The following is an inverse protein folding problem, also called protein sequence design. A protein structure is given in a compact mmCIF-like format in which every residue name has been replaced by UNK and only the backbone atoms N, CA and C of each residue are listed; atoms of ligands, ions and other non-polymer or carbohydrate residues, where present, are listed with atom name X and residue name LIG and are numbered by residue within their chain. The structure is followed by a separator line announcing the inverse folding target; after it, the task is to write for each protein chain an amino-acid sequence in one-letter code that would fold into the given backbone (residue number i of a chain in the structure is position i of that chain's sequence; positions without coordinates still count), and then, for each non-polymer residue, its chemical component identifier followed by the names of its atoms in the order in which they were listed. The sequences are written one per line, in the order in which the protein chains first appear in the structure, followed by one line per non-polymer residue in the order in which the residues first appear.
data_IF_395619005951
#
_entry.id   IF_395619005951
#
_cell.length_a   1.000
_cell.length_b   1.000
_cell.length_c   1.000
_cell.angle_alpha   90.00
_cell.angle_beta   90.00
_cell.angle_gamma   90.00
#
_symmetry.space_group_name_H-M   'P 1'
#
loop_
_entity.id
_entity.type
_entity.pdbx_description
1 polymer ?
#
# COMPACT_ATOMS: atom_id res chain seq x y z
N UNK A 1 10.47 5.89 2.22
CA UNK A 1 10.63 7.36 2.69
C UNK A 1 11.40 7.98 1.53
N UNK A 2 10.68 8.88 0.99
CA UNK A 2 11.83 9.71 0.19
C UNK A 2 12.49 11.02 0.57
N UNK A 3 13.91 10.96 0.26
CA UNK A 3 14.72 12.37 0.88
C UNK A 3 14.22 13.45 0.60
N UNK A 4 13.84 14.10 1.42
CA UNK A 4 13.80 15.28 1.82
C UNK A 4 14.39 16.38 2.32
N UNK A 5 14.55 17.51 2.15
CA UNK A 5 15.76 18.79 2.11
C UNK A 5 14.42 20.02 2.12
N UNK A 6 15.13 21.41 2.46
CA UNK A 6 14.95 22.97 2.08
C UNK A 6 14.98 22.19 0.74
N UNK A 7 13.45 23.42 0.73
CA UNK A 7 12.75 23.32 -0.61
C UNK A 7 11.73 22.30 -1.27
N UNK A 8 11.92 21.33 -0.67
CA UNK A 8 10.94 20.03 -1.07
C UNK A 8 9.21 20.57 -0.29
N UNK A 9 8.15 19.70 -1.38
CA UNK A 9 7.29 20.28 -0.80
C UNK A 9 6.31 18.77 -0.50
N UNK A 10 4.85 19.07 -0.13
CA UNK A 10 4.14 17.80 -0.48
C UNK A 10 3.96 16.91 0.68
N UNK A 11 3.33 15.64 0.93
CA UNK A 11 2.88 14.81 2.05
C UNK A 11 4.15 14.69 2.68
N UNK A 12 4.93 13.65 2.34
CA UNK A 12 6.14 13.93 3.46
C UNK A 12 6.94 15.10 4.04
N UNK A 13 6.56 16.54 3.69
CA UNK A 13 6.78 17.06 4.60
C UNK A 13 6.54 17.36 5.83
N UNK A 14 4.71 17.24 5.23
CA UNK A 14 3.41 17.42 6.64
C UNK A 14 3.71 15.86 7.39
N UNK A 15 4.07 15.14 6.91
CA UNK A 15 4.67 14.09 7.53
C UNK A 15 5.98 13.84 8.71
N UNK A 16 6.76 14.88 8.12
CA UNK A 16 8.10 15.40 8.85
C UNK A 16 7.62 16.05 9.72
N UNK A 17 7.03 17.49 9.83
CA UNK A 17 6.49 18.78 10.66
C UNK A 17 5.64 17.85 11.57
N UNK A 18 4.69 17.21 11.43
CA UNK A 18 3.68 16.60 12.26
C UNK A 18 4.60 15.51 13.41
N UNK A 19 6.03 15.02 12.97
CA UNK A 19 6.29 14.21 13.73
C UNK A 19 7.65 15.05 14.27
N UNK A 20 7.97 16.16 13.98
CA UNK A 20 8.92 16.88 14.48
C UNK A 20 8.04 17.80 15.70
N UNK A 21 6.62 17.86 15.54
CA UNK A 21 5.74 18.80 16.64
C UNK A 21 5.57 20.23 16.47
N UNK A 22 5.80 20.34 14.60
CA UNK A 22 5.96 21.93 14.28
C UNK A 22 4.88 22.26 13.33
N UNK A 23 4.83 23.44 12.76
CA UNK A 23 3.40 23.80 11.89
C UNK A 23 3.73 22.70 10.60
N UNK A 24 2.53 22.34 10.03
CA UNK A 24 2.27 21.53 9.41
C UNK A 24 1.72 22.38 7.92
N UNK A 25 2.88 22.85 7.42
CA UNK A 25 2.35 24.20 6.14
C UNK A 25 2.80 23.39 4.39
N UNK A 26 3.14 21.42 4.71
CA UNK A 26 4.18 21.25 3.42
C UNK A 26 4.88 21.20 2.71
N UNK A 27 5.89 22.86 3.42
CA UNK A 27 6.73 23.21 3.02
C UNK A 27 8.08 23.15 3.68
N UNK A 28 9.43 22.74 3.09
CA UNK A 28 10.24 22.75 3.74
C UNK A 28 10.59 23.54 4.09
N UNK A 29 10.96 24.49 4.88
CA UNK A 29 11.13 26.09 5.04
C UNK A 29 12.37 25.93 5.45
N UNK A 30 13.15 27.10 6.05
CA UNK A 30 13.70 27.20 7.56
C UNK A 30 13.23 26.61 8.91
N UNK A 31 12.48 26.93 9.37
CA UNK A 31 11.89 26.39 10.37
C UNK A 31 12.07 25.22 10.44
N UNK A 32 11.28 24.04 9.36
CA UNK A 32 11.99 23.00 9.41
C UNK A 32 13.22 22.39 9.15
N UNK A 33 14.11 22.96 8.64
CA UNK A 33 15.18 22.74 8.32
C UNK A 33 15.98 22.90 9.90
N UNK A 34 15.86 23.89 10.84
CA UNK A 34 16.49 24.01 11.84
C UNK A 34 15.70 22.71 13.07
N UNK A 35 14.22 22.35 12.94
CA UNK A 35 13.99 21.48 13.27
C UNK A 35 14.73 20.12 13.61
N UNK A 36 14.40 19.73 11.44
CA UNK A 36 15.66 18.67 11.51
C UNK A 36 17.16 18.42 11.91
N UNK A 37 17.57 19.69 12.08
CA UNK A 37 18.80 19.87 12.45
C UNK A 37 19.11 19.66 13.85
N UNK A 38 18.39 20.33 14.63
CA UNK A 38 17.83 19.96 16.32
C UNK A 38 17.41 18.65 16.37
N UNK A 39 16.88 18.03 15.49
CA UNK A 39 16.58 16.26 15.21
C UNK A 39 17.77 15.67 15.42
N UNK A 40 18.17 15.90 14.44
CA UNK A 40 19.63 15.36 13.92
C UNK A 40 20.84 14.99 15.12
N UNK A 41 21.09 15.93 15.87
CA UNK A 41 21.82 16.42 16.63
C UNK A 41 21.36 15.65 17.75
N UNK A 42 20.20 15.47 18.71
CA UNK A 42 19.91 15.09 19.63
C UNK A 42 19.49 13.52 19.60
N UNK A 43 19.61 13.07 18.34
CA UNK A 43 19.60 11.73 18.21
C UNK A 43 21.19 11.60 17.05
N UNK A 44 22.27 11.72 17.56
CA UNK A 44 23.53 11.49 17.10
C UNK A 44 23.56 11.14 15.92
N UNK A 45 22.91 11.94 15.06
CA UNK A 45 22.85 11.84 13.70
C UNK A 45 23.59 12.94 13.22
N UNK A 46 24.29 12.54 11.89
CA UNK A 46 24.47 14.18 10.94
C UNK A 46 23.52 15.08 10.77
N UNK A 47 24.06 16.37 11.62
CA UNK A 47 23.05 17.56 11.49
C UNK A 47 23.24 18.49 10.14
N UNK A 48 22.77 17.52 8.90
CA UNK A 48 22.94 18.23 7.28
C UNK A 48 21.79 19.09 7.31
N UNK A 49 20.46 18.59 7.87
CA UNK A 49 19.50 19.06 7.63
C UNK A 49 18.71 18.60 6.77
N UNK A 50 19.21 17.27 6.37
CA UNK A 50 18.68 16.33 5.15
C UNK A 50 18.07 15.47 5.69
N UNK A 51 16.69 15.09 5.40
CA UNK A 51 15.67 13.84 6.14
C UNK A 51 16.23 12.58 4.91
N UNK A 52 17.25 11.70 4.83
CA UNK A 52 17.63 11.04 4.63
C UNK A 52 16.45 9.66 5.07
N UNK A 53 17.45 8.27 4.68
CA UNK A 53 16.80 6.99 5.20
C UNK A 53 17.53 7.05 7.14
N UNK A 54 18.54 6.77 7.23
CA UNK A 54 18.44 7.23 8.68
C UNK A 54 18.00 8.19 9.24
N UNK A 55 17.53 9.45 8.87
CA UNK A 55 16.81 10.18 9.65
C UNK A 55 15.56 9.59 10.06
N UNK A 56 15.01 9.49 8.84
CA UNK A 56 13.56 8.43 8.55
C UNK A 56 13.84 7.25 9.61
N UNK A 57 14.45 6.32 9.77
CA UNK A 57 14.24 5.17 10.45
C UNK A 57 14.82 5.87 11.78
N UNK A 58 15.73 6.95 12.41
CA UNK A 58 15.56 7.25 13.85
C UNK A 58 14.07 8.02 14.06
N UNK A 59 13.81 8.69 13.03
CA UNK A 59 11.80 9.38 13.65
C UNK A 59 11.36 7.38 13.43
N UNK A 60 11.33 6.98 13.00
CA UNK A 60 10.42 5.77 13.48
C UNK A 60 10.38 4.94 11.98
N UNK A 61 10.25 5.65 10.59
CA UNK A 61 9.97 5.12 9.61
C UNK A 61 10.72 4.55 8.76
N UNK A 62 10.24 3.64 8.10
CA UNK A 62 10.27 2.33 6.95
C UNK A 62 11.19 3.05 5.89
N UNK A 63 12.72 2.93 5.70
CA UNK A 63 12.78 3.97 4.20
C UNK A 63 12.18 3.33 3.22
N UNK A 64 11.90 3.81 2.29
CA UNK A 64 11.67 3.20 1.08
C UNK A 64 11.64 3.71 -0.24
N UNK A 65 12.32 3.42 -1.67
CA UNK A 65 12.59 4.00 -2.69
C UNK A 65 11.79 4.21 -3.62
N UNK A 66 10.45 4.01 -2.91
CA UNK A 66 9.45 4.71 -4.01
C UNK A 66 8.40 5.50 -3.11
N UNK A 67 7.59 5.90 -3.82
CA UNK A 67 6.81 7.02 -3.38
C UNK A 67 5.08 6.13 -2.97
N UNK A 68 5.29 6.11 -1.87
CA UNK A 68 3.96 5.08 -1.73
C UNK A 68 2.49 5.55 -0.96
N UNK A 69 1.83 5.80 -1.99
CA UNK A 69 0.77 7.13 -0.93
C UNK A 69 -1.01 6.30 -1.51
N UNK A 70 -0.72 5.62 -1.69
CA UNK A 70 -1.90 4.20 -1.88
C UNK A 70 -2.20 2.52 -1.39
N UNK A 71 -3.17 2.45 -1.01
CA UNK A 71 -3.18 0.89 -0.98
C UNK A 71 -4.38 0.31 -1.78
N UNK A 72 -4.03 -0.71 -2.73
CA UNK A 72 -5.25 -1.17 -3.25
C UNK A 72 -5.70 -2.38 -2.82
N UNK A 73 -6.80 -2.51 -2.47
CA UNK A 73 -6.89 -4.16 -2.13
C UNK A 73 -7.52 -4.93 -3.22
N UNK A 74 -7.60 -6.12 -3.16
CA UNK A 74 -7.77 -7.34 -4.16
C UNK A 74 -8.41 -7.85 -3.88
N UNK A 75 -9.07 -9.10 -4.85
CA UNK A 75 -9.54 -10.46 -4.55
C UNK A 75 -9.09 -11.77 -5.21
N UNK A 76 -8.72 -13.01 -4.97
CA UNK A 76 -8.15 -13.61 -5.60
C UNK A 76 -9.38 -13.70 -6.52
N UNK A 77 -10.20 -14.05 -6.76
CA UNK A 77 -11.91 -14.04 -8.04
C UNK A 77 -11.53 -15.77 -8.16
N UNK A 78 -11.42 -16.64 -6.31
CA UNK A 78 -11.97 -17.40 -6.26
C UNK A 78 -13.26 -17.74 -5.50
N UNK A 79 -13.74 -19.06 -5.92
CA UNK A 79 -14.93 -19.37 -4.98
C UNK A 79 -15.27 -19.30 -3.33
N UNK A 80 -15.83 -19.28 -2.88
CA UNK A 80 -15.66 -18.35 -1.42
C UNK A 80 -15.64 -20.42 -0.27
N UNK A 81 -14.80 -20.18 0.49
CA UNK A 81 -14.26 -21.28 1.02
C UNK A 81 -13.39 -22.47 0.63
N UNK A 82 -13.06 -22.12 -0.67
CA UNK A 82 -12.05 -22.95 -1.62
C UNK A 82 -10.47 -22.30 -1.47
N UNK A 83 -9.79 -23.43 -0.61
CA UNK A 83 -8.46 -22.34 -0.48
C UNK A 83 -7.51 -22.65 -1.87
N UNK A 84 -7.06 -21.56 -1.80
CA UNK A 84 -6.11 -20.88 -2.77
C UNK A 84 -4.25 -20.61 -2.53
N UNK A 85 -3.68 -21.12 -3.00
CA UNK A 85 -1.87 -21.58 -2.38
C UNK A 85 -1.68 -20.43 -2.81
N UNK A 86 -0.46 -19.58 -2.16
CA UNK A 86 0.36 -18.73 -2.51
C UNK A 86 1.41 -19.29 -3.58
N UNK A 87 1.77 -20.49 -4.01
CA UNK A 87 2.18 -21.00 -5.57
C UNK A 87 1.37 -20.84 -6.63
N UNK A 88 0.03 -21.39 -6.41
CA UNK A 88 -1.06 -21.41 -7.05
C UNK A 88 -1.09 -19.73 -7.76
N UNK A 89 -1.11 -18.46 -6.66
CA UNK A 89 -1.38 -17.63 -6.99
C UNK A 89 -0.20 -16.95 -8.20
N UNK A 90 1.12 -17.46 -7.78
CA UNK A 90 2.54 -17.61 -8.15
C UNK A 90 2.43 -18.10 -9.49
N UNK A 91 2.09 -19.86 -9.74
CA UNK A 91 1.75 -19.60 -10.85
C UNK A 91 0.89 -19.16 -12.05
N UNK A 92 -0.44 -18.94 -11.80
CA UNK A 92 -1.22 -17.89 -11.97
C UNK A 92 -0.54 -16.67 -12.82
N UNK A 93 0.10 -16.13 -12.18
CA UNK A 93 0.94 -14.94 -12.47
C UNK A 93 1.58 -14.99 -13.49
N UNK A 94 2.63 -16.15 -13.01
CA UNK A 94 3.61 -16.14 -13.74
C UNK A 94 3.18 -16.71 -15.36
N UNK A 95 2.25 -17.35 -15.74
CA UNK A 95 1.43 -18.01 -17.21
C UNK A 95 0.79 -16.71 -17.76
N UNK A 96 0.44 -15.65 -16.53
CA UNK A 96 -0.18 -14.13 -17.48
C UNK A 96 1.24 -13.11 -17.33
N UNK A 97 2.61 -13.78 -17.62
CA UNK A 97 3.73 -12.90 -17.57
C UNK A 97 3.89 -11.55 -16.82
N UNK A 98 3.46 -11.30 -15.62
CA UNK A 98 3.83 -10.76 -14.74
C UNK A 98 5.49 -10.67 -14.45
N UNK A 99 5.89 -9.38 -14.03
CA UNK A 99 7.19 -9.61 -13.16
C UNK A 99 7.71 -10.15 -12.69
N UNK A 100 9.09 -11.04 -12.52
CA UNK A 100 9.41 -11.72 -11.44
C UNK A 100 10.04 -10.87 -10.40
N UNK A 101 10.58 -11.32 -9.42
CA UNK A 101 10.96 -11.04 -8.30
C UNK A 101 11.74 -11.93 -7.48
N UNK A 102 13.20 -11.84 -6.39
CA UNK A 102 13.46 -12.93 -5.59
C UNK A 102 12.70 -12.46 -4.33
N UNK A 103 12.59 -13.77 -3.25
CA UNK A 103 11.86 -13.80 -2.09
C UNK A 103 12.99 -14.13 -1.20
N UNK A 104 12.45 -14.27 0.02
CA UNK A 104 13.78 -14.06 1.11
C UNK A 104 14.08 -15.58 1.12
N UNK A 105 13.98 -16.18 0.80
CA UNK A 105 14.37 -17.64 0.63
C UNK A 105 15.34 -18.11 -0.71
N UNK A 106 15.60 -16.66 -1.76
CA UNK A 106 16.07 -16.91 -2.38
C UNK A 106 15.41 -17.53 -4.27
N UNK A 107 14.25 -17.85 -4.09
CA UNK A 107 13.28 -17.79 -4.87
C UNK A 107 12.76 -17.02 -6.00
N UNK A 108 12.62 -17.59 -6.90
CA UNK A 108 12.17 -16.66 -8.44
C UNK A 108 10.42 -16.22 -8.40
N UNK A 109 9.76 -15.65 -8.06
CA UNK A 109 8.66 -15.42 -7.99
C UNK A 109 7.61 -14.17 -8.73
N UNK A 110 6.66 -14.61 -9.01
CA UNK A 110 5.72 -13.95 -10.01
C UNK A 110 4.27 -13.21 -9.20
N UNK A 111 4.61 -13.26 -8.40
CA UNK A 111 3.33 -12.51 -7.25
C UNK A 111 3.27 -11.20 -7.30
N UNK A 112 2.04 -10.70 -7.81
CA UNK A 112 2.23 -9.15 -8.31
C UNK A 112 1.63 -8.42 -6.89
N UNK A 113 1.08 -9.06 -6.03
CA UNK A 113 0.68 -8.66 -4.62
C UNK A 113 1.64 -8.53 -3.73
N UNK A 114 1.74 -7.32 -2.71
CA UNK A 114 2.28 -7.50 -1.91
C UNK A 114 2.47 -7.88 -0.64
N UNK A 115 1.21 -8.68 -0.70
CA UNK A 115 0.49 -9.22 0.74
C UNK A 115 -0.81 -9.80 0.32
N UNK A 116 -0.52 -11.12 0.47
CA UNK A 116 -2.31 -11.98 0.45
C UNK A 116 -2.60 -12.57 1.80
N UNK A 117 -4.37 -12.21 2.03
CA UNK A 117 -4.37 -12.57 3.28
C UNK A 117 -5.16 -14.36 2.60
N UNK A 118 -4.37 -15.23 3.97
CA UNK A 118 -5.44 -16.68 3.64
C UNK A 118 -7.24 -16.70 4.06
N UNK A 119 -7.74 -17.39 4.18
CA UNK A 119 -8.89 -17.60 4.90
C UNK A 119 -8.80 -17.51 6.02
N UNK A 120 -7.75 -18.39 6.56
CA UNK A 120 -7.99 -18.34 8.10
C UNK A 120 -7.29 -16.55 8.90
N UNK A 121 -7.31 -15.79 7.52
CA UNK A 121 -6.53 -14.41 7.95
C UNK A 121 -5.32 -14.40 8.17
N UNK A 122 -4.57 -15.22 7.77
CA UNK A 122 -3.01 -15.42 7.75
C UNK A 122 -2.57 -14.32 6.63
N UNK A 123 -1.73 -13.48 7.44
CA UNK A 123 -0.83 -12.17 6.23
C UNK A 123 0.25 -13.17 6.02
N UNK A 124 0.22 -13.94 4.52
CA UNK A 124 1.76 -13.84 3.82
C UNK A 124 2.37 -12.35 2.62
N UNK A 125 3.27 -12.42 3.41
CA UNK A 125 4.44 -11.47 2.64
C UNK A 125 4.59 -11.68 1.61
N UNK A 126 4.08 -11.42 0.41
CA UNK A 126 4.73 -11.65 -0.78
C UNK A 126 5.75 -10.83 -1.87
N UNK A 127 5.46 -9.83 -2.36
CA UNK A 127 6.60 -9.47 -3.13
C UNK A 127 6.69 -8.47 -2.23
N UNK A 128 8.19 -7.81 -2.08
CA UNK A 128 8.64 -6.97 -1.05
C UNK A 128 8.15 -5.38 -1.90
N UNK A 129 7.69 -4.50 -0.53
CA UNK A 129 7.37 -3.27 -0.56
C UNK A 129 8.14 -2.08 -1.45
N UNK A 130 9.77 -2.41 -1.34
CA UNK A 130 10.46 -1.49 -2.39
C UNK A 130 10.36 -2.05 -3.69
N UNK A 131 9.61 -3.50 -4.01
CA UNK A 131 9.50 -3.77 -5.64
C UNK A 131 8.05 -3.29 -5.83
N UNK A 132 8.53 -2.56 -7.31
CA UNK A 132 6.68 -2.46 -7.96
C UNK A 132 5.84 -3.27 -7.90
N UNK A 133 5.04 -2.81 -7.81
CA UNK A 133 3.84 -3.87 -7.45
C UNK A 133 3.39 -4.03 -9.11
N UNK A 134 2.61 -5.73 -9.41
CA UNK A 134 2.20 -6.09 -10.64
C UNK A 134 0.47 -6.56 -10.27
N UNK A 135 0.04 -5.46 -10.25
CA UNK A 135 -1.45 -5.53 -9.98
C UNK A 135 -2.86 -4.54 -9.92
N UNK A 136 -2.36 -3.56 -10.64
CA UNK A 136 -3.05 -2.60 -10.96
C UNK A 136 -2.47 -1.39 -11.57
N UNK A 137 -2.83 -1.44 -13.19
CA UNK A 137 -1.98 -1.22 -13.82
C UNK A 137 -2.04 0.77 -13.60
N UNK A 138 -1.32 1.42 -14.24
CA UNK A 138 -1.09 2.87 -13.70
C UNK A 138 -0.47 3.61 -12.14
N UNK A 139 -1.02 2.34 -11.38
CA UNK A 139 -1.13 2.55 -10.06
C UNK A 139 0.28 1.89 -9.49
N UNK A 140 0.65 0.70 -9.80
CA UNK A 140 1.82 -0.31 -9.20
C UNK A 140 3.08 0.89 -8.75
N UNK A 141 3.48 1.81 -8.93
CA UNK A 141 4.71 1.95 -8.76
C UNK A 141 4.39 3.19 -7.26
N UNK A 142 3.15 3.89 -7.30
CA UNK A 142 3.07 4.42 -6.01
C UNK A 142 1.82 3.64 -4.81
N UNK A 143 1.58 2.22 -5.03
CA UNK A 143 0.53 1.61 -4.20
C UNK A 143 1.27 0.32 -3.50
N UNK A 144 0.56 -0.23 -2.49
CA UNK A 144 0.92 -1.44 -2.26
C UNK A 144 -0.46 -2.34 -2.51
N UNK A 145 0.12 -3.55 -3.07
CA UNK A 145 -1.15 -4.28 -3.22
C UNK A 145 -1.41 -5.24 -1.94
N UNK A 146 -3.06 -5.27 -1.75
CA UNK A 146 -3.38 -6.68 -0.89
C UNK A 146 -4.09 -7.56 -1.79
N UNK A 147 -4.20 -8.53 -1.68
CA UNK A 147 -5.05 -9.60 -2.34
C UNK A 147 -5.61 -10.23 -1.00
N UNK A 148 -7.20 -10.44 -0.88
CA UNK A 148 -7.85 -11.52 -0.14
C UNK A 148 -8.03 -12.91 -1.23
N UNK A 149 -7.98 -13.94 -0.14
CA UNK A 149 -8.43 -15.54 -0.67
C UNK A 149 -10.04 -15.07 -1.33
N UNK A 150 -10.77 -15.38 -1.64
CA UNK A 150 -11.89 -15.40 -2.38
C UNK A 150 -12.69 -14.45 -3.68
N UNK A 151 -13.70 -13.80 -3.61
CA UNK A 151 -14.33 -12.82 -4.71
C UNK A 151 -15.26 -13.20 -4.94
N UNK A 152 -15.90 -14.36 -5.03
CA UNK A 152 -16.69 -15.14 -6.21
C UNK A 152 -17.52 -16.03 -5.06
N UNK A 153 -18.88 -16.25 -4.96
CA UNK A 153 -19.81 -17.34 -4.49
C UNK A 153 -19.59 -18.62 -4.97
N UNK A 154 -20.21 -19.44 -4.61
CA UNK A 154 -20.28 -21.00 -5.36
C UNK A 154 -20.94 -21.25 -6.73
N UNK A 155 -21.88 -20.38 -7.17
CA UNK A 155 -21.90 -20.72 -8.29
C UNK A 155 -20.48 -19.40 -9.31
N UNK A 156 -20.00 -18.89 -8.72
CA UNK A 156 -18.86 -17.86 -9.55
C UNK A 156 -19.35 -16.51 -9.91
N UNK A 157 -20.32 -16.22 -9.22
CA UNK A 157 -20.64 -14.36 -8.76
C UNK A 157 -20.00 -13.63 -8.00
N UNK A 158 -19.87 -12.65 -8.94
CA UNK A 158 -19.10 -11.52 -7.93
C UNK A 158 -19.85 -11.39 -6.29
N UNK A 159 -18.90 -11.82 -5.17
CA UNK A 159 -19.69 -11.46 -3.81
C UNK A 159 -18.44 -11.14 -3.11
N UNK A 160 -18.67 -10.31 -1.92
CA UNK A 160 -18.05 -10.05 -0.67
C UNK A 160 -17.89 -11.74 -0.29
N UNK A 161 -16.92 -12.26 0.17
CA UNK A 161 -17.02 -13.59 0.50
C UNK A 161 -15.68 -13.69 1.72
N UNK A 162 -15.15 -12.44 1.57
CA UNK A 162 -14.22 -12.40 3.01
C UNK A 162 -14.79 -12.79 4.36
N UNK A 163 -14.06 -13.96 5.04
CA UNK A 163 -13.91 -14.31 6.72
C UNK A 163 -13.96 -13.16 7.46
N UNK A 164 -14.59 -13.49 8.53
CA UNK A 164 -14.39 -12.75 10.02
C UNK A 164 -13.09 -11.95 9.87
N UNK A 165 -11.94 -13.21 9.73
CA UNK A 165 -10.45 -13.20 10.45
C UNK A 165 -9.78 -12.44 8.95
N UNK A 166 -10.24 -12.63 7.63
CA UNK A 166 -9.60 -12.06 6.78
C UNK A 166 -10.10 -10.10 7.00
N UNK A 167 -11.30 -9.97 7.38
CA UNK A 167 -11.58 -8.49 7.69
C UNK A 167 -10.70 -7.69 8.71
N UNK A 168 -10.65 -8.73 9.92
CA UNK A 168 -9.59 -8.14 10.95
C UNK A 168 -8.23 -7.94 10.50
N UNK A 169 -7.85 -9.04 9.80
CA UNK A 169 -6.33 -8.87 9.32
C UNK A 169 -6.65 -7.32 8.20
N UNK A 170 -7.33 -7.62 7.34
CA UNK A 170 -7.10 -6.00 6.40
C UNK A 170 -7.08 -5.16 7.19
N UNK A 171 -7.99 -4.69 8.09
CA UNK A 171 -7.66 -3.51 9.34
C UNK A 171 -6.37 -3.28 9.65
N UNK A 172 -5.88 -4.96 10.60
CA UNK A 172 -5.02 -4.46 11.04
C UNK A 172 -3.89 -4.13 10.53
N UNK A 173 -3.44 -4.91 9.41
CA UNK A 173 -2.67 -4.33 7.94
C UNK A 173 -3.07 -3.70 7.19
N UNK A 174 -3.82 -2.93 7.53
CA UNK A 174 -4.26 -1.34 6.58
C UNK A 174 -3.45 -0.55 7.52
N UNK A 175 -3.52 -0.57 8.98
CA UNK A 175 -3.10 0.35 10.00
C UNK A 175 -1.91 0.28 10.29
N UNK A 176 -1.28 -0.48 10.24
CA UNK A 176 -0.01 -1.05 10.44
C UNK A 176 1.25 -0.44 9.23
N UNK A 177 0.40 -0.64 7.87
CA UNK A 177 0.60 0.19 7.00
C UNK A 177 0.85 1.44 6.54
N UNK A 178 -0.23 2.10 7.19
CA UNK A 178 -0.46 3.24 7.34
C UNK A 178 0.39 4.01 8.21
N UNK A 179 0.88 3.62 9.22
CA UNK A 179 1.57 3.95 10.48
C UNK A 179 3.06 3.90 9.91
N UNK A 180 3.45 3.34 9.35
CA UNK A 180 5.03 2.61 8.86
C UNK A 180 5.19 3.69 7.72
N UNK A 181 4.14 3.88 6.39
CA UNK A 181 4.40 4.70 5.46
C UNK A 181 3.03 5.74 5.55
N UNK A 182 3.19 6.95 6.21
CA UNK A 182 2.29 7.90 6.40
C UNK A 182 1.99 8.60 5.91
N UNK A 183 2.33 8.67 4.51
CA UNK A 183 1.82 9.12 3.10
C UNK A 183 0.88 8.42 2.51
N UNK A 184 0.33 7.24 3.13
CA UNK A 184 -0.64 6.41 2.54
C UNK A 184 -1.48 7.45 2.65
N UNK A 185 -2.29 7.84 2.09
CA UNK A 185 -3.61 8.79 2.16
C UNK A 185 -5.10 8.21 1.70
N UNK A 186 -4.87 7.09 0.84
CA UNK A 186 -5.91 6.10 0.07
C UNK A 186 -6.24 4.89 0.45
N UNK A 187 -7.09 4.24 0.56
CA UNK A 187 -7.31 3.18 0.60
C UNK A 187 -8.78 2.47 -0.50
N UNK A 188 -8.24 1.99 -1.69
CA UNK A 188 -9.29 2.08 -2.36
C UNK A 188 -9.46 0.44 -2.93
N UNK A 189 -10.20 -0.13 -3.71
CA UNK A 189 -10.17 -1.38 -4.47
C UNK A 189 -9.92 -1.61 -5.57
N UNK A 190 -9.35 -2.80 -6.13
CA UNK A 190 -8.80 -2.55 -7.74
C UNK A 190 -10.07 -2.01 -8.81
N UNK A 191 -11.49 -2.32 -8.88
CA UNK A 191 -12.47 -1.68 -9.32
C UNK A 191 -12.57 0.04 -9.37
N UNK A 192 -11.81 0.81 -8.49
CA UNK A 192 -11.93 2.23 -8.41
C UNK A 192 -10.85 2.57 -8.62
N UNK A 193 -9.83 1.83 -9.44
CA UNK A 193 -8.73 1.96 -10.86
C UNK A 193 -9.46 2.49 -11.63
N UNK A 194 -10.89 2.16 -12.32
CA UNK A 194 -11.24 2.09 -13.53
C UNK A 194 -11.57 3.43 -13.79
N UNK A 195 -11.42 4.09 -15.70
CA UNK A 195 -11.57 5.39 -15.97
C UNK A 195 -12.65 5.76 -15.40
N UNK A 196 -12.63 6.54 -15.01
CA UNK A 196 -13.92 8.34 -14.97
C UNK A 196 -14.45 8.45 -16.64
N UNK A 197 -15.93 7.62 -17.31
CA UNK A 197 -15.63 8.08 -18.16
C UNK A 197 -16.61 9.10 -18.44
N UNK A 198 -17.78 9.65 -17.25
CA UNK A 198 -18.70 10.51 -17.32
C UNK A 198 -17.74 12.12 -17.04
N UNK A 199 -16.97 11.41 -16.39
CA UNK A 199 -15.99 13.08 -15.87
C UNK A 199 -16.90 13.54 -14.62
N UNK A 200 -17.23 13.03 -13.81
CA UNK A 200 -18.08 13.44 -12.26
C UNK A 200 -17.03 13.33 -11.21
N UNK A 201 -15.86 12.94 -11.48
CA UNK A 201 -15.25 12.17 -10.14
C UNK A 201 -15.43 10.92 -9.40
N UNK A 202 -16.42 10.17 -9.53
CA UNK A 202 -16.98 9.31 -9.21
C UNK A 202 -16.62 7.89 -10.07
N UNK A 203 -16.12 7.00 -9.46
CA UNK A 203 -15.95 5.83 -10.19
C UNK A 203 -17.30 4.85 -9.96
N UNK A 204 -18.11 4.76 -11.16
CA UNK A 204 -19.92 4.21 -11.02
C UNK A 204 -19.55 3.06 -11.49
N UNK A 205 -20.50 1.92 -11.15
CA UNK A 205 -20.66 0.63 -11.05
C UNK A 205 -20.29 0.25 -12.30
N UNK A 206 -21.24 0.88 -13.17
CA UNK A 206 -21.20 0.79 -14.68
C UNK A 206 -19.91 1.43 -15.48
N UNK A 207 -18.91 1.67 -15.01
CA UNK A 207 -17.22 1.93 -14.95
C UNK A 207 -16.89 0.72 -14.61
N UNK A 208 -16.89 -0.01 -13.91
CA UNK A 208 -16.14 -0.93 -13.40
C UNK A 208 -15.60 -1.76 -14.51
N UNK A 209 -14.29 -2.08 -14.67
CA UNK A 209 -13.20 -2.55 -15.70
C UNK A 209 -13.33 -4.17 -15.26
N UNK A 210 -13.72 -4.62 -13.95
CA UNK A 210 -13.34 -5.45 -12.87
C UNK A 210 -14.78 -5.44 -11.55
N UNK A 211 -15.10 -6.37 -11.20
CA UNK A 211 -15.65 -5.84 -9.85
C UNK A 211 -15.11 -6.62 -8.57
N UNK A 212 -13.13 -6.61 -8.90
CA UNK A 212 -12.71 -6.53 -7.76
C UNK A 212 -12.54 -5.10 -7.21
N UNK A 213 -12.62 -5.55 -5.42
CA UNK A 213 -12.58 -6.30 -4.95
C UNK A 213 -13.69 -7.08 -4.49
N UNK A 214 -14.76 -6.98 -4.93
CA UNK A 214 -16.35 -7.06 -4.45
C UNK A 214 -16.77 -7.09 -3.09
N UNK A 215 -16.10 -5.59 -2.51
CA UNK A 215 -16.86 -4.67 -1.69
C UNK A 215 -16.40 -3.60 -2.18
N UNK A 216 -17.09 -2.26 -1.44
CA UNK A 216 -16.78 -0.59 -1.56
C UNK A 216 -15.65 -1.03 0.01
N UNK A 217 -14.36 -0.61 -0.96
CA UNK A 217 -13.66 -0.18 0.07
C UNK A 217 -12.87 0.71 0.34
N UNK A 218 -13.46 1.86 -0.64
CA UNK A 218 -13.68 3.52 0.00
C UNK A 218 -14.34 3.53 1.12
N UNK A 219 -15.59 3.61 1.17
CA UNK A 219 -16.17 3.82 2.52
C UNK A 219 -15.98 3.19 3.63
N UNK A 220 -15.43 1.59 3.63
CA UNK A 220 -15.16 0.87 4.71
C UNK A 220 -13.68 1.21 5.08
N UNK A 221 -13.02 1.59 4.98
CA UNK A 221 -11.48 2.10 5.51
C UNK A 221 -11.47 3.81 5.48
N UNK A 222 -12.11 4.42 4.90
CA UNK A 222 -11.47 6.04 5.06
C UNK A 222 -11.67 6.57 6.29
N UNK A 223 -11.94 6.04 7.77
CA UNK A 223 -11.62 6.12 8.89
C UNK A 223 -10.29 5.36 9.18
N UNK A 224 -9.98 4.73 8.93
CA UNK A 224 -8.54 4.14 9.12
C UNK A 224 -7.22 5.20 9.36
#
# INVERSE_FOLDING_TARGET
MKTIKKGSRGSYVKVLQTKLGISVDGFFGTDTENAVIAYQKSHGLTPDGIVGQHTWESLGYRATSRDIDEIIIHCSATKEGVPFSIDQIDASHKARKFSSYTDLQGKTRYIGYHFVIMLDGTVQICRPIDKIGCHASGHNARSIGICYIGGLDSKGKVKDTRTPAQKASLISLIKDLKKRYPTIDKVIGHRDTSPDLNGNGIIEPNEYIKGCPCFDAIPEYKDL
#
